data_IF_316665364138
#
_entry.id   IF_316665364138
#
_cell.length_a   1.000
_cell.length_b   1.000
_cell.length_c   1.000
_cell.angle_alpha   90.00
_cell.angle_beta   90.00
_cell.angle_gamma   90.00
#
_symmetry.space_group_name_H-M   'P 1'
#
loop_
_entity.id
_entity.type
_entity.pdbx_description
1 polymer ?
#
# COMPACT_ATOMS: atom_id res chain seq x y z
N UNK A 1 -43.06 -10.06 -51.34
CA UNK A 1 -42.64 -8.98 -50.38
C UNK A 1 -41.32 -8.57 -50.02
N UNK A 2 -40.73 -7.87 -50.60
CA UNK A 2 -39.09 -7.26 -50.59
C UNK A 2 -38.94 -6.32 -49.40
N UNK A 3 -38.37 -7.32 -48.55
CA UNK A 3 -37.57 -6.64 -47.56
C UNK A 3 -36.21 -5.47 -48.16
N UNK A 4 -35.92 -6.14 -48.86
CA UNK A 4 -34.35 -5.42 -49.73
C UNK A 4 -34.38 -4.05 -49.16
N UNK A 5 -35.39 -3.11 -49.18
CA UNK A 5 -35.33 -1.81 -49.56
C UNK A 5 -34.87 -1.46 -48.20
N UNK A 6 -35.27 -1.97 -47.05
CA UNK A 6 -34.49 -1.33 -45.73
C UNK A 6 -33.18 -1.70 -45.37
N UNK A 7 -32.47 -1.99 -46.23
CA UNK A 7 -31.23 -2.22 -46.56
C UNK A 7 -29.95 -0.84 -46.83
N UNK A 8 -29.81 -0.53 -45.57
CA UNK A 8 -28.88 0.92 -45.86
C UNK A 8 -27.44 0.21 -46.68
N UNK A 9 -27.29 1.25 -48.02
CA UNK A 9 -25.76 0.85 -48.36
C UNK A 9 -24.49 0.81 -47.27
N UNK A 10 -24.49 0.43 -47.43
CA UNK A 10 -22.95 0.38 -46.35
C UNK A 10 -22.03 1.51 -46.53
N UNK A 11 -21.13 2.50 -45.82
CA UNK A 11 -20.30 3.39 -46.05
C UNK A 11 -21.21 4.36 -45.85
N UNK A 12 -22.75 4.91 -46.88
CA UNK A 12 -23.21 5.53 -46.87
C UNK A 12 -23.39 6.86 -45.47
N UNK A 13 -23.40 5.92 -44.72
CA UNK A 13 -24.19 6.59 -43.57
C UNK A 13 -22.76 6.50 -42.22
N UNK A 14 -21.89 6.97 -42.66
CA UNK A 14 -20.89 6.69 -41.65
C UNK A 14 -20.06 5.57 -40.92
N UNK A 15 -20.31 4.03 -42.00
CA UNK A 15 -19.94 2.40 -40.98
C UNK A 15 -18.79 2.76 -41.38
N UNK A 16 -17.52 3.41 -42.24
CA UNK A 16 -16.62 3.92 -42.53
C UNK A 16 -15.81 4.89 -41.39
N UNK A 17 -16.67 5.74 -40.42
CA UNK A 17 -15.79 6.33 -39.62
C UNK A 17 -16.60 5.49 -38.15
N UNK A 18 -17.31 4.68 -38.11
CA UNK A 18 -17.48 4.29 -37.07
C UNK A 18 -16.13 3.16 -37.13
N UNK A 19 -16.13 2.37 -37.76
CA UNK A 19 -14.97 1.80 -37.93
C UNK A 19 -13.65 2.47 -37.37
N UNK A 20 -13.63 3.95 -38.30
CA UNK A 20 -12.07 4.53 -37.69
C UNK A 20 -12.29 4.44 -36.33
N UNK A 21 -13.46 5.29 -35.94
CA UNK A 21 -13.77 5.63 -34.55
C UNK A 21 -13.91 4.64 -33.36
N UNK A 22 -13.94 2.90 -33.62
CA UNK A 22 -13.51 2.06 -33.25
C UNK A 22 -12.47 1.72 -33.01
N UNK A 23 -11.59 1.88 -34.33
CA UNK A 23 -10.13 1.60 -34.09
C UNK A 23 -9.28 2.37 -33.20
N UNK A 24 -9.76 3.64 -33.41
CA UNK A 24 -9.01 4.88 -32.57
C UNK A 24 -9.19 4.63 -31.39
N UNK A 25 -10.54 4.14 -30.85
CA UNK A 25 -11.01 3.81 -29.32
C UNK A 25 -10.26 2.62 -28.81
N UNK A 26 -9.77 1.41 -30.05
CA UNK A 26 -9.63 0.71 -29.60
C UNK A 26 -7.76 0.79 -29.44
N UNK A 27 -7.56 1.07 -30.21
CA UNK A 27 -5.88 2.08 -29.81
C UNK A 27 -5.38 2.65 -28.89
N UNK A 28 -6.64 3.78 -28.28
CA UNK A 28 -6.52 4.66 -27.20
C UNK A 28 -6.66 3.66 -26.16
N UNK A 29 -7.65 2.93 -25.73
CA UNK A 29 -8.12 2.14 -24.65
C UNK A 29 -6.79 0.68 -24.50
N UNK A 30 -6.20 0.48 -25.67
CA UNK A 30 -4.74 -0.19 -25.62
C UNK A 30 -3.66 0.67 -24.79
N UNK A 31 -3.95 1.22 -25.38
CA UNK A 31 -2.06 2.42 -24.85
C UNK A 31 -2.63 2.76 -23.25
N UNK A 32 -3.37 3.34 -22.94
CA UNK A 32 -4.21 3.83 -21.67
C UNK A 32 -4.49 2.42 -21.00
N UNK A 33 -4.61 0.89 -21.31
CA UNK A 33 -4.66 0.19 -20.64
C UNK A 33 -3.39 -0.57 -20.19
N UNK A 34 -2.51 -0.20 -21.40
CA UNK A 34 -1.21 -0.50 -21.03
C UNK A 34 0.23 0.19 -20.09
N UNK A 35 -0.28 1.17 -20.40
CA UNK A 35 0.18 2.30 -19.43
C UNK A 35 -0.77 2.33 -18.08
N UNK A 36 -1.72 2.25 -17.44
CA UNK A 36 -2.30 1.78 -16.47
C UNK A 36 -1.51 0.50 -15.66
N UNK A 37 -1.20 -0.56 -16.46
CA UNK A 37 -0.70 -1.82 -15.90
C UNK A 37 0.65 -1.61 -15.68
N UNK A 38 1.53 -0.73 -16.41
CA UNK A 38 2.34 -0.53 -16.43
C UNK A 38 2.96 0.20 -14.95
N UNK A 39 2.04 1.71 -14.64
CA UNK A 39 1.87 2.32 -13.39
C UNK A 39 1.52 1.87 -12.21
N UNK A 40 0.59 0.46 -12.29
CA UNK A 40 0.48 -0.72 -11.16
C UNK A 40 1.51 -1.36 -10.74
N UNK A 41 1.89 -1.64 -11.45
CA UNK A 41 3.14 -3.11 -11.65
C UNK A 41 4.58 -2.14 -11.14
N UNK A 42 4.98 -0.89 -11.60
CA UNK A 42 5.80 -0.22 -11.11
C UNK A 42 5.59 0.16 -9.81
N UNK A 43 4.66 0.74 -9.17
CA UNK A 43 4.09 1.10 -7.87
C UNK A 43 3.93 -0.52 -6.89
N UNK A 44 3.41 -1.29 -7.74
CA UNK A 44 3.20 -2.56 -6.64
C UNK A 44 4.45 -2.69 -6.48
N UNK A 45 5.47 -3.21 -7.47
CA UNK A 45 7.16 -3.38 -7.28
C UNK A 45 7.67 -2.71 -6.80
N UNK A 46 7.50 -1.33 -6.15
CA UNK A 46 8.08 -0.54 -5.59
C UNK A 46 7.56 -0.70 -4.24
N UNK A 47 6.68 -0.68 -3.74
CA UNK A 47 6.04 -0.63 -2.64
C UNK A 47 6.45 -2.32 -1.77
N UNK A 48 6.20 -3.10 -3.05
CA UNK A 48 6.93 -4.88 -2.21
C UNK A 48 8.02 -5.20 -2.26
N UNK A 49 8.92 -4.25 -3.41
CA UNK A 49 10.44 -4.41 -3.16
C UNK A 49 11.19 -3.66 -2.03
N UNK A 50 10.59 -2.76 -1.96
CA UNK A 50 11.04 -2.12 -1.00
C UNK A 50 10.67 -1.61 0.68
N UNK A 51 9.69 -2.57 0.98
CA UNK A 51 9.05 -3.23 2.44
C UNK A 51 9.75 -4.69 2.45
N UNK A 52 11.07 -4.75 2.79
CA UNK A 52 12.20 -5.78 3.31
C UNK A 52 11.43 -5.84 4.50
N UNK A 53 11.29 -4.89 5.46
CA UNK A 53 10.44 -5.10 6.50
C UNK A 53 8.89 -4.64 7.04
N UNK A 54 8.73 -5.54 7.47
CA UNK A 54 7.06 -5.34 8.05
C UNK A 54 7.10 -5.77 9.45
N UNK A 55 5.93 -5.25 10.25
CA UNK A 55 5.84 -5.21 11.60
C UNK A 55 4.30 -5.43 11.87
N UNK A 56 4.15 -5.76 12.91
CA UNK A 56 2.28 -5.76 13.37
C UNK A 56 2.32 -5.66 14.69
N UNK A 57 1.57 -4.67 15.42
CA UNK A 57 1.04 -4.75 16.75
C UNK A 57 0.10 -5.83 17.17
N UNK A 58 0.42 -6.66 18.05
CA UNK A 58 0.19 -7.81 18.70
C UNK A 58 -0.74 -7.30 19.88
N UNK A 59 0.02 -6.63 20.64
CA UNK A 59 -0.20 -6.47 22.11
C UNK A 59 0.01 -4.95 22.33
N UNK A 60 -0.72 -4.39 23.06
CA UNK A 60 0.20 -3.46 23.99
C UNK A 60 -0.69 -3.39 25.15
N UNK A 61 0.19 -2.85 26.34
CA UNK A 61 0.30 -2.50 27.89
C UNK A 61 0.75 -1.35 28.25
N UNK A 62 -0.31 -0.28 28.30
CA UNK A 62 -0.04 1.10 28.31
C UNK A 62 -0.19 1.48 30.18
N UNK A 63 0.79 2.30 30.91
CA UNK A 63 1.31 3.03 32.31
C UNK A 63 1.12 4.17 31.49
N UNK A 64 1.38 5.06 32.65
CA UNK A 64 1.38 6.33 33.15
C UNK A 64 2.43 7.21 32.49
N UNK A 65 3.33 6.65 32.14
CA UNK A 65 4.56 7.07 31.56
C UNK A 65 5.54 6.18 30.10
N UNK A 66 4.55 5.33 29.70
CA UNK A 66 5.11 4.24 28.71
C UNK A 66 4.28 3.29 28.45
N UNK A 67 4.39 2.76 27.13
CA UNK A 67 3.27 2.06 26.36
C UNK A 67 4.28 0.41 25.92
N UNK A 68 4.00 -0.37 26.57
CA UNK A 68 4.99 -1.86 26.19
C UNK A 68 4.18 -2.09 25.10
N UNK A 69 5.02 -2.38 23.83
CA UNK A 69 4.30 -2.95 22.61
C UNK A 69 4.36 -4.43 22.50
N UNK A 70 4.35 -5.42 22.43
CA UNK A 70 4.60 -6.87 21.67
C UNK A 70 4.46 -6.56 19.82
N UNK A 71 5.46 -6.45 19.12
CA UNK A 71 5.17 -6.59 17.90
C UNK A 71 5.79 -7.42 17.29
N UNK A 72 5.34 -8.55 16.05
CA UNK A 72 5.97 -9.27 15.40
C UNK A 72 6.51 -8.19 14.07
N UNK A 73 7.68 -8.71 13.99
CA UNK A 73 8.30 -8.39 12.77
C UNK A 73 8.58 -9.38 11.72
N UNK A 74 8.26 -8.72 10.33
CA UNK A 74 8.76 -10.05 9.30
C UNK A 74 9.67 -9.18 8.20
N UNK A 75 10.94 -9.94 8.17
CA UNK A 75 11.94 -9.00 7.44
C UNK A 75 12.62 -10.29 6.26
N UNK A 76 13.21 -10.05 5.58
CA UNK A 76 14.11 -11.17 4.73
C UNK A 76 15.23 -11.10 5.79
N UNK A 77 16.21 -12.15 5.46
CA UNK A 77 17.28 -12.47 6.20
C UNK A 77 18.50 -11.64 5.85
N UNK A 78 19.24 -11.09 7.34
CA UNK A 78 19.90 -10.15 7.03
C UNK A 78 19.64 -8.75 6.55
N UNK A 79 18.24 -8.43 6.15
CA UNK A 79 17.75 -7.18 6.29
C UNK A 79 17.68 -6.40 7.31
N UNK A 80 18.63 -5.46 7.55
CA UNK A 80 18.00 -4.52 8.66
C UNK A 80 17.07 -3.13 8.10
N UNK A 81 16.51 -2.22 9.34
CA UNK A 81 16.08 -1.22 9.07
C UNK A 81 15.16 -0.75 10.69
N UNK A 82 14.73 -0.01 10.35
CA UNK A 82 13.66 0.20 11.65
C UNK A 82 12.17 0.21 11.38
N UNK A 83 11.40 0.13 12.12
CA UNK A 83 10.09 0.15 12.65
C UNK A 83 9.37 1.94 13.58
N UNK A 84 8.81 2.71 13.10
CA UNK A 84 8.38 3.80 13.73
C UNK A 84 6.67 3.35 14.71
N UNK A 85 7.02 3.85 16.01
CA UNK A 85 5.72 3.43 16.99
C UNK A 85 5.35 4.84 17.37
N UNK A 86 4.22 5.01 17.30
CA UNK A 86 3.09 6.26 18.33
C UNK A 86 2.11 5.89 19.07
N UNK A 87 2.50 6.85 20.16
CA UNK A 87 0.91 6.27 20.99
C UNK A 87 0.47 7.43 21.48
N UNK A 88 -1.05 7.63 21.22
CA UNK A 88 -1.97 8.63 21.61
C UNK A 88 -2.53 8.67 22.79
N UNK A 89 -2.45 9.80 23.30
CA UNK A 89 -3.65 9.91 24.93
C UNK A 89 -5.54 9.77 24.59
N UNK A 90 -5.80 9.93 25.16
CA UNK A 90 -7.45 9.79 24.80
C UNK A 90 -8.05 11.02 24.35
N UNK A 91 -7.34 12.18 24.26
CA UNK A 91 -7.92 13.79 23.55
C UNK A 91 -6.86 13.56 21.93
N UNK A 92 -6.27 12.06 21.40
CA UNK A 92 -6.00 12.25 20.76
C UNK A 92 -4.57 12.91 20.46
N UNK A 93 -4.08 13.32 21.27
CA UNK A 93 -2.80 14.11 20.71
C UNK A 93 -1.57 12.95 21.18
N UNK A 94 -0.59 13.15 20.58
CA UNK A 94 0.37 12.16 20.40
C UNK A 94 1.23 12.39 21.39
N UNK A 95 1.20 11.48 22.47
CA UNK A 95 2.44 11.51 23.67
C UNK A 95 3.43 11.03 23.45
N UNK A 96 3.65 9.85 22.10
CA UNK A 96 5.19 9.22 22.55
C UNK A 96 5.51 8.94 21.01
N UNK A 97 6.37 8.72 20.31
CA UNK A 97 6.95 8.38 19.07
C UNK A 97 8.59 7.64 19.26
N UNK A 98 9.03 6.92 19.00
CA UNK A 98 10.29 6.12 19.27
C UNK A 98 10.46 5.06 18.17
N UNK A 99 11.38 5.03 17.16
CA UNK A 99 12.10 4.12 16.46
C UNK A 99 12.67 2.92 16.82
N UNK A 100 12.13 1.89 16.86
CA UNK A 100 13.33 0.48 16.76
C UNK A 100 13.45 0.17 16.12
N UNK A 101 15.08 -0.11 15.98
CA UNK A 101 15.85 -1.09 14.77
C UNK A 101 15.87 -2.82 15.18
N UNK A 102 15.97 -3.37 13.99
CA UNK A 102 15.71 -4.52 14.13
C UNK A 102 16.97 -4.85 12.87
N UNK A 103 17.57 -5.89 13.31
CA UNK A 103 18.84 -6.69 11.94
C UNK A 103 18.81 -7.61 12.22
N UNK A 104 20.16 -8.31 11.37
CA UNK A 104 19.89 -10.08 12.41
C UNK A 104 19.66 -11.03 10.72
N UNK A 105 19.68 -12.27 10.76
CA UNK A 105 19.32 -13.31 10.20
C UNK A 105 17.81 -14.24 10.33
N UNK A 106 17.08 -13.82 11.65
CA UNK A 106 16.30 -13.96 11.85
C UNK A 106 15.07 -13.61 10.48
N UNK A 107 14.10 -14.20 9.93
CA UNK A 107 13.13 -13.56 9.25
C UNK A 107 12.01 -13.50 10.12
N UNK A 108 11.74 -14.02 11.09
CA UNK A 108 10.80 -13.59 12.46
C UNK A 108 10.90 -13.04 13.32
N UNK A 109 10.85 -12.24 14.05
CA UNK A 109 10.62 -11.56 15.12
C UNK A 109 10.16 -10.97 16.01
N UNK A 110 9.63 -11.64 17.27
CA UNK A 110 8.35 -11.24 18.42
C UNK A 110 9.34 -11.04 19.26
N UNK A 111 9.26 -9.44 19.54
CA UNK A 111 9.97 -8.44 20.62
C UNK A 111 8.92 -7.38 21.63
N UNK A 112 9.13 -7.35 22.41
CA UNK A 112 8.29 -6.62 23.34
C UNK A 112 9.44 -5.17 23.54
N UNK A 113 8.34 -4.35 23.00
CA UNK A 113 9.55 -2.86 23.02
C UNK A 113 8.84 -1.98 23.69
N UNK A 114 9.01 -1.09 24.66
CA UNK A 114 9.26 -0.14 25.44
C UNK A 114 9.17 1.51 24.52
N UNK A 115 7.48 1.71 24.46
CA UNK A 115 7.66 3.04 23.89
C UNK A 115 7.36 4.31 25.18
N UNK A 116 8.36 5.42 25.56
CA UNK A 116 8.06 5.76 26.32
C UNK A 116 7.71 7.34 25.75
N UNK A 117 6.38 7.31 26.42
CA UNK A 117 5.22 8.72 26.59
C UNK A 117 5.68 10.14 27.67
N UNK A 118 5.31 11.10 26.93
CA UNK A 118 4.92 12.18 27.88
C UNK A 118 3.89 12.41 28.85
N UNK A 119 2.84 11.86 28.65
CA UNK A 119 1.63 10.96 29.30
C UNK A 119 1.05 10.30 29.23
N UNK A 120 0.01 9.67 30.00
CA UNK A 120 -0.51 7.69 29.47
C UNK A 120 -1.40 8.02 28.41
N UNK A 121 -0.02 6.89 27.59
CA UNK A 121 -0.74 6.64 26.30
C UNK A 121 -2.53 5.76 26.31
N UNK A 122 -2.86 5.65 25.30
CA UNK A 122 -4.19 4.99 24.86
C UNK A 122 -3.92 4.09 24.21
N UNK A 123 -3.08 4.16 22.86
CA UNK A 123 -3.18 3.55 21.69
C UNK A 123 -1.85 3.29 21.83
N UNK A 124 -1.02 2.01 20.66
CA UNK A 124 0.09 2.20 20.29
C UNK A 124 -0.03 1.55 18.66
N UNK A 125 0.46 2.44 17.83
CA UNK A 125 0.03 2.21 16.51
C UNK A 125 1.41 2.13 15.89
N UNK A 126 1.32 1.50 14.29
CA UNK A 126 2.49 1.47 13.81
C UNK A 126 2.16 2.36 12.83
N UNK A 127 3.57 3.34 12.75
CA UNK A 127 3.39 4.10 11.69
C UNK A 127 3.90 3.83 10.29
N UNK A 128 4.85 2.64 10.36
CA UNK A 128 5.66 2.32 9.48
C UNK A 128 6.99 1.47 9.52
N UNK A 129 7.63 0.71 8.65
CA UNK A 129 8.89 0.15 8.66
C UNK A 129 9.62 0.96 7.87
N UNK A 130 10.96 0.75 7.67
CA UNK A 130 11.68 0.68 7.03
C UNK A 130 13.19 0.19 6.87
N UNK A 131 13.48 0.06 5.90
CA UNK A 131 15.09 -0.79 5.46
C UNK A 131 16.07 0.34 5.52
N UNK A 132 17.32 0.01 6.00
CA UNK A 132 18.50 1.06 5.35
C UNK A 132 19.02 0.34 4.15
#
# INVERSE_FOLDING_TARGET
MSTASTRLPEGRYGHSSDQRADRKLRIAGSVLGAVLLALVGFFFYHYVAQNEISAEVITFKASDDAVQVHLEVRKDAGASGYCTLRSQSADGAEVGRADFRFSGSSTRIDKVVTLRTTAQGTTAELVGCHAD
#
